data_IF_600970644070
#
_entry.id   IF_600970644070
#
_cell.length_a   1.000
_cell.length_b   1.000
_cell.length_c   1.000
_cell.angle_alpha   90.00
_cell.angle_beta   90.00
_cell.angle_gamma   90.00
#
_symmetry.space_group_name_H-M   'P 1'
#
loop_
_entity.id
_entity.type
_entity.pdbx_description
1 polymer ?
#
# COMPACT_ATOMS: atom_id res chain seq x y z
N UNK A 1 -23.49 5.34 10.05
CA UNK A 1 -23.62 5.48 8.92
C UNK A 1 -23.70 6.74 8.18
N UNK A 2 -23.05 7.12 6.83
CA UNK A 2 -22.44 8.99 6.52
C UNK A 2 -23.47 8.50 5.74
N UNK A 3 -24.71 8.85 5.51
CA UNK A 3 -25.96 9.88 5.02
C UNK A 3 -25.89 9.40 3.81
N UNK A 4 -25.36 8.56 3.00
CA UNK A 4 -25.12 8.20 1.63
C UNK A 4 -23.96 9.11 0.68
N UNK A 5 -23.41 9.27 1.32
CA UNK A 5 -22.03 10.31 0.56
C UNK A 5 -20.38 9.59 1.45
N UNK A 6 -19.34 9.39 0.96
CA UNK A 6 -18.42 9.05 1.71
C UNK A 6 -17.90 10.43 2.56
N UNK A 7 -16.94 9.74 3.94
CA UNK A 7 -16.55 10.98 4.55
C UNK A 7 -15.31 11.72 3.76
N UNK A 8 -15.11 13.33 4.04
CA UNK A 8 -14.03 13.89 3.05
C UNK A 8 -12.79 14.63 3.86
N UNK A 9 -12.76 14.35 5.38
CA UNK A 9 -11.67 14.22 5.91
C UNK A 9 -11.99 13.14 6.73
N UNK A 10 -10.47 12.62 7.11
CA UNK A 10 -9.61 11.53 8.09
C UNK A 10 -10.41 11.49 9.19
N UNK A 11 -10.91 12.46 10.00
CA UNK A 11 -11.17 12.65 11.06
C UNK A 11 -12.68 12.04 11.50
N UNK A 12 -13.85 12.52 10.50
CA UNK A 12 -15.27 12.11 10.22
C UNK A 12 -15.04 10.53 9.42
N UNK A 13 -13.85 9.93 8.93
CA UNK A 13 -14.01 9.01 8.36
C UNK A 13 -13.63 7.93 9.39
N UNK A 14 -12.11 8.20 10.53
CA UNK A 14 -11.96 7.58 11.72
C UNK A 14 -13.51 7.51 12.57
N UNK A 15 -14.39 8.35 12.99
CA UNK A 15 -15.18 8.56 13.07
C UNK A 15 -16.36 7.60 13.23
N UNK A 16 -16.63 7.53 11.83
CA UNK A 16 -17.72 6.52 11.26
C UNK A 16 -17.41 4.99 10.89
N UNK A 17 -16.03 4.84 10.57
CA UNK A 17 -15.36 3.52 10.04
C UNK A 17 -15.44 2.16 11.40
N UNK A 18 -15.37 2.79 12.30
CA UNK A 18 -14.99 1.60 13.67
C UNK A 18 -14.83 0.81 13.36
N UNK A 19 -14.41 -0.42 13.99
CA UNK A 19 -13.25 -1.54 14.05
C UNK A 19 -13.79 -2.27 13.09
N UNK A 20 -12.27 -3.30 12.44
CA UNK A 20 -12.69 -3.93 11.25
C UNK A 20 -12.58 -5.28 11.56
N UNK A 21 -13.43 -6.38 11.62
CA UNK A 21 -13.63 -7.65 11.83
C UNK A 21 -12.59 -8.09 11.96
N UNK A 22 -12.52 -9.23 12.91
CA UNK A 22 -11.15 -10.28 12.78
C UNK A 22 -10.92 -10.38 11.18
N UNK A 23 -9.69 -10.71 11.46
CA UNK A 23 -8.89 -11.91 10.54
C UNK A 23 -9.53 -13.18 10.11
N UNK A 24 -9.94 -13.57 9.17
CA UNK A 24 -9.97 -15.04 8.60
C UNK A 24 -8.56 -15.86 9.13
N UNK A 25 -8.34 -16.67 9.74
CA UNK A 25 -6.70 -17.41 10.58
C UNK A 25 -7.09 -18.92 10.17
N UNK A 26 -8.08 -19.52 8.86
CA UNK A 26 -8.25 -20.87 9.18
C UNK A 26 -6.83 -21.78 8.16
N UNK A 27 -6.36 -22.28 8.91
CA UNK A 27 -5.43 -23.01 8.20
C UNK A 27 -5.95 -24.88 7.38
N UNK A 28 -5.40 -24.47 6.22
CA UNK A 28 -5.93 -25.44 5.67
C UNK A 28 -4.73 -26.81 5.51
N UNK A 29 -4.71 -27.72 6.06
CA UNK A 29 -3.28 -28.85 5.81
C UNK A 29 -3.99 -29.55 4.77
N UNK A 30 -4.73 -29.24 4.02
CA UNK A 30 -5.31 -29.93 2.99
C UNK A 30 -6.36 -28.89 2.23
N UNK A 31 -6.45 -28.91 0.84
CA UNK A 31 -7.31 -28.53 -0.10
C UNK A 31 -7.93 -29.51 -0.95
N UNK A 32 -9.20 -29.75 -1.61
CA UNK A 32 -9.98 -30.41 -2.66
C UNK A 32 -8.87 -30.28 -3.70
N UNK A 33 -8.02 -31.71 -4.59
CA UNK A 33 -7.58 -31.29 -5.64
C UNK A 33 -8.35 -31.21 -6.67
N UNK A 34 -7.82 -30.67 -7.85
CA UNK A 34 -8.17 -30.26 -8.89
C UNK A 34 -8.80 -31.73 -9.27
N UNK A 35 -9.92 -31.16 -10.10
CA UNK A 35 -10.92 -32.20 -10.79
C UNK A 35 -10.64 -32.48 -11.96
N UNK A 36 -11.37 -32.97 -12.66
CA UNK A 36 -11.60 -33.13 -14.92
C UNK A 36 -11.58 -31.47 -15.36
N UNK A 37 -10.62 -31.26 -15.74
CA UNK A 37 -10.81 -30.06 -16.67
C UNK A 37 -10.99 -29.99 -17.79
N UNK A 38 -11.51 -31.22 -17.92
CA UNK A 38 -12.12 -31.69 -19.47
C UNK A 38 -11.33 -31.59 -20.88
N UNK A 39 -11.42 -30.58 -21.56
CA UNK A 39 -10.48 -30.25 -22.75
C UNK A 39 -9.47 -29.08 -22.74
N UNK A 40 -9.62 -28.72 -21.57
CA UNK A 40 -8.82 -27.19 -21.11
C UNK A 40 -7.45 -27.63 -20.48
N UNK A 41 -6.44 -26.84 -21.43
CA UNK A 41 -4.96 -27.04 -20.90
C UNK A 41 -4.51 -26.61 -19.44
N UNK A 42 -4.37 -26.67 -18.44
CA UNK A 42 -3.50 -26.22 -17.38
C UNK A 42 -1.85 -25.33 -17.69
N UNK A 43 -2.06 -24.08 -17.79
CA UNK A 43 -0.93 -23.60 -18.14
C UNK A 43 -0.27 -23.01 -16.86
N UNK A 44 0.78 -22.79 -16.67
CA UNK A 44 1.63 -22.73 -16.17
C UNK A 44 1.78 -20.83 -15.63
N UNK A 45 1.95 -20.03 -14.81
CA UNK A 45 2.35 -18.43 -14.09
C UNK A 45 3.53 -18.20 -15.40
N UNK A 46 3.07 -17.25 -16.18
CA UNK A 46 3.94 -16.89 -17.73
C UNK A 46 5.28 -15.93 -16.76
N UNK A 47 6.16 -16.11 -17.67
CA UNK A 47 7.56 -15.74 -17.10
C UNK A 47 7.68 -14.17 -18.07
N UNK A 48 8.20 -13.01 -17.37
CA UNK A 48 8.96 -11.90 -18.24
C UNK A 48 8.77 -11.98 -19.74
N UNK A 49 9.62 -13.25 -20.29
CA UNK A 49 9.88 -13.11 -21.27
C UNK A 49 8.84 -13.90 -22.54
N UNK A 50 7.89 -14.58 -21.64
CA UNK A 50 6.62 -15.18 -22.43
C UNK A 50 5.79 -13.79 -22.23
N UNK A 51 5.82 -12.87 -21.50
CA UNK A 51 5.14 -12.17 -21.85
C UNK A 51 5.27 -11.00 -22.94
N UNK A 52 6.84 -11.10 -23.60
CA UNK A 52 7.23 -10.33 -24.22
C UNK A 52 7.94 -8.90 -24.29
N UNK A 53 8.42 -9.04 -22.82
CA UNK A 53 9.52 -8.40 -22.22
C UNK A 53 11.03 -8.82 -22.54
N UNK A 54 11.84 -8.14 -23.37
CA UNK A 54 13.09 -8.54 -24.23
C UNK A 54 14.00 -9.27 -23.10
N UNK A 55 15.28 -9.33 -23.19
CA UNK A 55 16.66 -9.77 -22.01
C UNK A 55 16.27 -8.41 -20.89
N UNK A 56 16.21 -9.00 -19.73
CA UNK A 56 16.30 -8.46 -18.37
C UNK A 56 17.59 -8.47 -17.50
N UNK A 57 18.97 -8.86 -18.08
CA UNK A 57 19.71 -9.05 -17.60
C UNK A 57 20.37 -7.83 -17.04
N UNK A 58 20.01 -6.29 -17.83
CA UNK A 58 20.03 -4.94 -18.01
C UNK A 58 19.11 -4.32 -16.96
N UNK A 59 18.58 -4.98 -16.63
CA UNK A 59 17.40 -4.14 -15.70
C UNK A 59 17.53 -4.23 -14.42
N UNK A 60 16.45 -3.15 -13.87
CA UNK A 60 16.82 -3.31 -12.31
C UNK A 60 15.70 -4.05 -11.81
N UNK A 61 16.28 -4.85 -10.91
CA UNK A 61 15.52 -5.80 -9.88
C UNK A 61 15.03 -4.98 -8.38
N UNK A 62 13.48 -4.97 -8.64
CA UNK A 62 13.38 -4.27 -7.41
C UNK A 62 13.48 -4.92 -5.87
N UNK A 63 14.63 -4.22 -4.65
CA UNK A 63 14.63 -5.43 -3.74
C UNK A 63 13.54 -5.86 -2.74
N UNK A 64 12.75 -5.90 -3.21
CA UNK A 64 11.28 -6.18 -2.84
C UNK A 64 10.85 -7.18 -3.30
N UNK A 65 10.72 -8.84 -3.07
CA UNK A 65 10.18 -10.00 -3.61
C UNK A 65 8.77 -10.08 -3.69
N UNK A 66 7.88 -10.32 -4.83
CA UNK A 66 6.04 -10.41 -4.54
C UNK A 66 6.26 -11.65 -3.57
N UNK A 67 4.72 -12.10 -3.39
CA UNK A 67 4.40 -13.41 -3.02
C UNK A 67 3.89 -12.73 -1.22
N UNK A 68 3.08 -14.16 -0.99
CA UNK A 68 2.39 -13.73 0.51
C UNK A 68 3.35 -14.25 1.74
N UNK A 69 4.43 -15.28 0.70
CA UNK A 69 5.44 -15.75 1.83
C UNK A 69 6.22 -14.26 2.47
N UNK A 70 6.60 -13.25 1.24
CA UNK A 70 7.59 -12.37 2.11
C UNK A 70 6.68 -11.26 2.53
N UNK A 71 5.63 -11.15 1.86
CA UNK A 71 5.13 -10.67 2.82
C UNK A 71 3.98 -10.89 4.38
N UNK A 72 4.18 -11.61 4.92
CA UNK A 72 3.86 -12.45 5.87
C UNK A 72 5.53 -11.83 7.00
N UNK A 73 6.59 -12.68 5.84
CA UNK A 73 8.11 -12.63 6.87
C UNK A 73 8.38 -11.03 7.14
N UNK A 74 8.29 -10.03 5.90
CA UNK A 74 8.25 -8.31 6.18
C UNK A 74 7.67 -8.38 7.20
N UNK A 75 6.30 -8.26 7.44
CA UNK A 75 5.06 -7.97 8.65
C UNK A 75 5.72 -8.06 9.80
N UNK A 76 6.18 -9.81 10.25
CA UNK A 76 7.10 -10.17 11.14
C UNK A 76 8.02 -9.51 12.07
N UNK A 77 8.74 -9.51 10.63
CA UNK A 77 10.02 -8.09 10.96
C UNK A 77 9.89 -6.48 11.84
N UNK A 78 9.13 -6.64 10.55
CA UNK A 78 8.02 -4.52 10.73
C UNK A 78 7.92 -4.75 12.24
N UNK A 79 7.22 -5.67 12.82
CA UNK A 79 6.26 -5.46 14.10
C UNK A 79 7.58 -6.60 15.53
N UNK A 80 8.30 -7.01 15.02
CA UNK A 80 9.22 -7.19 15.95
C UNK A 80 10.02 -6.48 16.89
N UNK A 81 9.79 -4.86 16.51
CA UNK A 81 10.39 -3.52 17.68
C UNK A 81 8.70 -3.11 18.31
N UNK A 82 8.35 -3.70 19.07
CA UNK A 82 7.37 -3.30 19.64
C UNK A 82 7.08 -1.86 20.16
N UNK A 83 8.36 -1.09 20.51
CA UNK A 83 8.73 -0.01 20.70
C UNK A 83 8.47 0.85 19.58
N UNK A 84 9.19 0.75 18.93
CA UNK A 84 9.13 1.02 17.28
C UNK A 84 8.11 1.40 16.63
N UNK A 85 6.94 0.24 16.57
CA UNK A 85 5.60 0.33 16.30
C UNK A 85 4.49 1.29 17.44
N UNK A 86 4.84 1.30 18.65
CA UNK A 86 3.96 1.75 19.76
C UNK A 86 4.25 3.32 19.16
N UNK A 87 5.50 3.46 19.12
CA UNK A 87 5.67 4.82 18.96
C UNK A 87 6.12 5.59 17.46
N UNK A 88 5.41 4.62 16.75
CA UNK A 88 5.46 5.23 15.60
C UNK A 88 4.57 6.57 14.98
N UNK A 89 5.04 7.56 14.00
CA UNK A 89 4.57 8.66 13.88
C UNK A 89 5.38 8.48 12.40
N UNK A 90 4.56 8.69 11.40
CA UNK A 90 4.10 9.33 10.23
C UNK A 90 5.30 9.94 9.36
N UNK A 91 4.91 11.44 10.23
CA UNK A 91 5.42 12.88 9.76
C UNK A 91 6.64 12.83 10.51
N UNK A 92 7.48 11.67 11.21
CA UNK A 92 8.87 11.86 11.79
C UNK A 92 9.90 10.89 11.33
N UNK A 93 9.36 10.13 9.99
CA UNK A 93 10.24 9.15 8.88
C UNK A 93 11.15 10.07 8.49
N UNK A 94 12.00 9.06 8.11
CA UNK A 94 12.99 9.99 7.54
C UNK A 94 13.45 9.61 5.99
N UNK A 95 12.36 10.29 5.08
CA UNK A 95 13.11 9.71 3.56
C UNK A 95 13.99 9.30 2.77
N UNK A 96 15.55 10.00 3.80
CA UNK A 96 16.62 9.76 2.92
C UNK A 96 16.88 8.30 3.31
N UNK A 97 16.46 7.41 4.04
CA UNK A 97 16.93 6.18 4.58
C UNK A 97 16.08 4.95 4.10
N UNK A 98 17.05 4.66 2.85
CA UNK A 98 16.79 3.53 1.61
C UNK A 98 17.69 2.30 1.90
N UNK A 99 18.29 2.28 2.98
CA UNK A 99 19.55 0.96 3.11
C UNK A 99 18.26 0.40 3.96
N UNK A 100 17.60 1.09 5.16
CA UNK A 100 16.88 0.72 6.33
C UNK A 100 15.74 1.86 5.42
N UNK A 101 14.30 1.03 5.49
CA UNK A 101 13.55 2.02 5.12
C UNK A 101 12.65 2.63 6.41
N UNK A 102 12.16 3.77 6.40
CA UNK A 102 11.67 4.15 7.76
C UNK A 102 10.75 4.10 8.09
N UNK A 103 10.14 3.01 6.90
CA UNK A 103 8.44 2.51 7.02
C UNK A 103 8.80 1.19 6.83
N UNK A 104 7.53 0.21 6.89
CA UNK A 104 7.29 -1.02 6.77
C UNK A 104 7.74 -1.69 5.65
N UNK A 105 7.05 -0.92 4.11
CA UNK A 105 7.66 -1.05 2.64
C UNK A 105 6.22 -2.13 2.43
N UNK A 106 5.16 -2.39 3.03
CA UNK A 106 3.83 -3.33 3.43
C UNK A 106 3.13 -2.77 2.07
N UNK A 107 3.12 -2.02 1.20
CA UNK A 107 2.78 -1.16 0.43
C UNK A 107 2.19 -2.14 -0.68
N UNK A 108 3.55 -2.59 -1.64
CA UNK A 108 3.10 -3.54 -2.21
C UNK A 108 2.64 -4.88 -2.42
N UNK A 109 2.50 -5.15 -0.79
CA UNK A 109 1.60 -7.06 -0.47
C UNK A 109 0.00 -6.47 -0.33
N UNK A 110 0.16 -5.32 0.28
CA UNK A 110 -1.35 -4.57 0.58
C UNK A 110 -1.98 -4.52 -0.61
N UNK A 111 -1.19 -4.21 -1.53
CA UNK A 111 -1.91 -3.64 -3.20
C UNK A 111 -2.35 -4.86 -3.37
N UNK A 112 -1.51 -5.86 -3.54
CA UNK A 112 -1.60 -7.58 -4.37
C UNK A 112 -2.85 -8.23 -3.14
N UNK A 113 -2.74 -7.98 -2.52
CA UNK A 113 -3.71 -8.72 -1.11
C UNK A 113 -2.48 -10.12 -0.76
N UNK A 114 -1.24 -10.15 -1.09
CA UNK A 114 -0.38 -10.87 -0.34
C UNK A 114 -0.49 -10.88 1.24
N UNK A 115 -0.90 -9.77 1.48
CA UNK A 115 -1.20 -9.21 2.98
C UNK A 115 -2.39 -8.69 3.32
N UNK A 116 -3.22 -9.79 4.32
CA UNK A 116 -4.72 -9.01 4.76
C UNK A 116 -4.55 -7.50 5.61
N UNK A 117 -5.30 -7.19 5.21
CA UNK A 117 -5.79 -5.39 6.14
C UNK A 117 -5.82 -6.05 7.28
N UNK A 118 -6.63 -6.75 7.31
CA UNK A 118 -7.65 -7.14 8.55
C UNK A 118 -6.68 -7.52 9.29
N UNK A 119 -5.84 -8.56 9.12
CA UNK A 119 -4.60 -9.33 9.89
C UNK A 119 -3.15 -8.34 10.32
N UNK A 120 -3.11 -7.51 9.44
CA UNK A 120 -2.26 -6.23 9.76
C UNK A 120 -2.37 -5.70 11.03
N UNK A 121 -3.73 -4.71 10.25
CA UNK A 121 -4.61 -4.40 12.04
C UNK A 121 -4.05 -5.36 13.30
N UNK A 122 -5.32 -5.93 12.92
CA UNK A 122 -5.11 -6.83 14.67
C UNK A 122 -4.01 -7.19 15.46
N UNK A 123 -2.74 -7.73 14.35
CA UNK A 123 -1.18 -7.56 14.62
C UNK A 123 -0.67 -6.48 15.70
N UNK A 124 -1.10 -5.38 14.86
CA UNK A 124 -0.60 -3.98 15.34
C UNK A 124 -1.89 -3.76 16.58
N UNK A 125 -2.74 -3.83 17.03
CA UNK A 125 -3.28 -4.17 17.96
C UNK A 125 -3.65 -4.63 19.35
N UNK A 126 -2.70 -5.94 19.19
CA UNK A 126 -1.62 -6.66 19.78
C UNK A 126 -0.80 -6.21 20.47
N UNK A 127 -0.05 -5.63 19.42
CA UNK A 127 1.28 -4.92 19.99
C UNK A 127 0.46 -3.43 21.06
N UNK A 128 -0.42 -2.49 20.51
CA UNK A 128 -0.84 -1.98 21.41
C UNK A 128 -1.27 -2.03 22.51
N UNK A 129 -1.44 -3.36 22.66
CA UNK A 129 -2.94 -4.03 24.43
C UNK A 129 -1.58 -4.03 24.69
N UNK A 130 0.12 -4.56 24.46
CA UNK A 130 1.30 -5.27 24.93
C UNK A 130 2.10 -3.92 25.46
N UNK A 131 1.79 -2.98 24.90
CA UNK A 131 2.39 -1.49 25.52
C UNK A 131 1.70 -0.41 26.53
N UNK A 132 2.28 0.06 27.43
CA UNK A 132 1.46 1.35 27.85
C UNK A 132 1.27 2.52 27.26
N UNK A 133 1.82 2.69 26.38
CA UNK A 133 1.52 3.73 25.42
C UNK A 133 1.40 3.68 24.09
N UNK A 134 0.65 4.14 23.21
CA UNK A 134 0.83 4.35 21.90
C UNK A 134 0.48 5.25 21.03
N UNK A 135 0.82 5.80 20.03
CA UNK A 135 0.57 7.07 18.89
C UNK A 135 -0.95 6.34 18.28
N UNK A 136 -1.38 7.38 18.25
CA UNK A 136 -2.97 7.69 17.67
C UNK A 136 -3.15 7.66 16.07
N UNK A 137 -3.65 7.56 15.55
CA UNK A 137 -4.39 7.99 14.08
C UNK A 137 -4.39 9.86 14.08
N UNK A 138 -4.36 9.94 13.26
CA UNK A 138 -3.60 10.01 11.65
C UNK A 138 -2.14 9.39 12.02
N UNK A 139 -1.35 9.46 12.45
CA UNK A 139 0.30 9.25 12.83
C UNK A 139 0.82 8.25 12.84
N UNK A 140 0.07 7.16 13.84
CA UNK A 140 0.28 5.91 13.87
C UNK A 140 0.01 4.99 12.66
N UNK A 141 0.43 3.52 13.29
CA UNK A 141 0.77 2.79 11.81
C UNK A 141 -0.35 2.09 11.42
N UNK A 142 -1.68 2.05 12.53
CA UNK A 142 -2.59 1.89 12.54
C UNK A 142 -3.35 3.01 11.18
N UNK A 143 -3.34 4.28 11.82
CA UNK A 143 -3.52 4.98 10.93
C UNK A 143 -3.26 5.08 9.63
N UNK A 144 -2.07 4.41 9.61
CA UNK A 144 -1.50 4.22 8.19
C UNK A 144 -2.61 3.26 6.97
N UNK A 145 -2.95 2.39 7.63
CA UNK A 145 -4.40 1.72 7.29
C UNK A 145 -5.50 2.37 7.12
N UNK A 146 -5.96 3.06 8.02
CA UNK A 146 -6.57 4.02 8.24
C UNK A 146 -7.20 4.46 6.69
N UNK A 147 -5.66 5.50 6.68
CA UNK A 147 -5.85 6.22 5.37
C UNK A 147 -5.80 5.76 4.00
N UNK A 148 -5.35 4.06 4.08
CA UNK A 148 -5.81 3.38 2.91
C UNK A 148 -7.27 3.33 2.91
N UNK A 149 -7.77 2.73 3.76
CA UNK A 149 -9.32 2.67 3.97
C UNK A 149 -10.37 4.33 3.65
N UNK A 150 -9.48 5.36 4.00
CA UNK A 150 -10.22 6.65 3.80
C UNK A 150 -10.35 6.80 2.69
N UNK A 151 -8.87 6.73 1.67
CA UNK A 151 -9.23 6.75 0.24
C UNK A 151 -9.86 5.94 -0.89
N UNK A 152 -10.16 4.68 -0.59
CA UNK A 152 -10.87 3.79 -1.08
C UNK A 152 -12.40 4.33 -0.55
N UNK A 153 -12.76 4.54 0.40
CA UNK A 153 -14.23 4.84 0.71
C UNK A 153 -14.32 6.03 -0.26
N UNK A 154 -13.40 6.88 -0.23
CA UNK A 154 -13.68 8.37 -0.80
C UNK A 154 -14.06 8.32 -1.84
N UNK A 155 -12.83 7.69 -2.93
CA UNK A 155 -12.95 6.92 -4.40
C UNK A 155 -13.59 6.34 -4.77
N UNK A 156 -14.24 5.32 -4.19
CA UNK A 156 -15.67 4.48 -4.56
C UNK A 156 -16.72 5.60 -4.60
N UNK A 157 -17.24 6.27 -3.43
CA UNK A 157 -17.89 6.84 -3.51
C UNK A 157 -18.12 8.47 -4.42
N UNK A 158 -17.22 8.58 -4.98
CA UNK A 158 -16.72 9.99 -5.90
C UNK A 158 -16.55 9.40 -7.69
N UNK A 159 -17.21 9.85 -8.53
CA UNK A 159 -17.39 9.79 -9.89
C UNK A 159 -16.27 10.27 -10.62
N UNK A 160 -15.72 10.04 -11.32
CA UNK A 160 -14.26 10.67 -11.75
C UNK A 160 -13.12 10.88 -11.06
N UNK A 161 -13.24 10.24 -9.41
CA UNK A 161 -11.58 10.25 -8.38
C UNK A 161 -10.45 10.21 -9.19
N UNK A 162 -10.27 9.80 -10.45
CA UNK A 162 -8.32 9.76 -10.39
C UNK A 162 -8.55 10.88 -11.79
N UNK A 163 -9.34 11.71 -12.29
CA UNK A 163 -9.37 12.89 -12.75
C UNK A 163 -9.63 14.42 -12.22
N UNK A 164 -9.21 15.18 -13.21
CA UNK A 164 -9.74 16.71 -12.72
C UNK A 164 -11.07 16.94 -13.11
N UNK A 165 -11.47 16.90 -14.06
CA UNK A 165 -12.77 17.01 -14.94
C UNK A 165 -13.77 16.22 -14.55
N UNK A 166 -14.99 16.81 -13.90
CA UNK A 166 -15.80 15.71 -13.75
C UNK A 166 -16.09 15.45 -12.31
N UNK A 167 -14.83 16.03 -11.57
CA UNK A 167 -14.57 15.27 -10.24
C UNK A 167 -15.10 16.14 -9.38
N UNK A 168 -15.74 16.01 -8.50
CA UNK A 168 -16.88 16.99 -7.37
C UNK A 168 -15.93 17.28 -6.09
N UNK A 169 -15.11 16.81 -5.73
CA UNK A 169 -13.99 17.04 -4.81
C UNK A 169 -12.76 17.80 -5.46
N UNK A 170 -12.21 17.66 -6.74
CA UNK A 170 -11.20 18.00 -7.07
C UNK A 170 -10.75 19.65 -7.87
N UNK A 171 -10.35 20.49 -7.18
CA UNK A 171 -10.71 21.35 -7.76
C UNK A 171 -9.83 21.88 -9.14
N UNK A 172 -10.44 22.57 -9.86
CA UNK A 172 -10.30 22.68 -11.20
C UNK A 172 -9.72 23.90 -11.34
N UNK A 173 -8.24 23.57 -11.84
CA UNK A 173 -6.96 24.39 -11.51
C UNK A 173 -6.65 24.55 -13.48
N UNK A 174 -5.93 25.43 -13.88
CA UNK A 174 -5.65 25.37 -15.19
C UNK A 174 -4.30 25.40 -15.11
N UNK A 175 -4.14 24.00 -14.97
CA UNK A 175 -2.65 23.33 -15.38
C UNK A 175 -1.51 23.35 -16.64
N UNK A 176 -0.54 24.26 -16.46
CA UNK A 176 -0.15 23.93 -17.73
C UNK A 176 0.40 22.52 -18.16
N UNK A 177 0.55 22.23 -19.77
CA UNK A 177 0.77 21.50 -20.53
C UNK A 177 2.09 21.64 -21.03
N UNK A 178 3.32 20.99 -20.22
CA UNK A 178 4.25 21.56 -20.95
C UNK A 178 5.14 19.83 -21.04
N UNK A 179 5.66 19.55 -22.04
CA UNK A 179 6.00 17.84 -22.47
C UNK A 179 7.75 17.95 -21.97
N UNK A 180 8.61 18.93 -22.06
CA UNK A 180 9.37 18.92 -21.50
C UNK A 180 9.52 19.09 -20.36
N UNK A 181 9.26 19.74 -19.57
CA UNK A 181 9.43 19.32 -17.91
C UNK A 181 8.88 18.66 -17.60
N UNK A 182 7.76 17.71 -18.52
CA UNK A 182 7.15 16.20 -17.81
C UNK A 182 8.56 15.65 -18.04
N UNK A 183 9.13 15.23 -18.86
CA UNK A 183 9.74 14.46 -19.34
C UNK A 183 11.47 14.88 -18.29
N UNK A 184 11.59 16.17 -18.29
CA UNK A 184 12.73 16.37 -17.30
C UNK A 184 12.24 15.81 -15.77
N UNK A 185 11.19 16.07 -15.17
CA UNK A 185 10.79 15.40 -13.76
C UNK A 185 10.44 14.33 -14.04
N UNK A 186 9.83 13.17 -14.92
CA UNK A 186 9.93 12.13 -14.76
C UNK A 186 10.90 11.52 -15.10
N UNK A 187 12.09 11.41 -16.03
CA UNK A 187 13.04 10.56 -15.98
C UNK A 187 14.14 11.79 -14.62
N UNK A 188 13.95 12.07 -13.52
CA UNK A 188 14.87 12.43 -12.92
C UNK A 188 16.09 13.57 -13.24
N UNK A 189 15.62 14.21 -14.37
CA UNK A 189 16.64 15.49 -14.87
C UNK A 189 16.14 17.00 -14.92
N UNK A 190 15.76 17.30 -13.61
CA UNK A 190 15.67 18.23 -13.15
C UNK A 190 16.47 19.32 -13.25
N UNK A 191 17.72 19.07 -12.18
CA UNK A 191 18.46 19.54 -11.83
C UNK A 191 19.04 19.98 -10.81
N UNK A 192 17.43 19.78 -9.70
CA UNK A 192 17.87 19.72 -8.57
C UNK A 192 17.76 18.07 -7.97
N UNK A 193 19.12 17.99 -7.05
CA UNK A 193 19.89 16.56 -7.04
C UNK A 193 18.56 16.05 -5.86
N UNK A 194 18.13 16.19 -5.30
CA UNK A 194 16.80 15.71 -4.10
C UNK A 194 15.74 15.00 -5.11
N UNK A 195 15.27 15.85 -6.52
CA UNK A 195 14.13 15.56 -6.63
C UNK A 195 14.56 14.92 -7.82
N UNK A 196 15.56 14.59 -8.42
CA UNK A 196 15.91 14.01 -9.65
C UNK A 196 16.81 12.43 -8.78
N UNK A 197 17.34 12.36 -7.44
CA UNK A 197 17.40 11.34 -7.05
C UNK A 197 15.96 10.12 -6.34
N UNK A 198 14.87 10.88 -6.27
CA UNK A 198 13.51 10.32 -5.66
C UNK A 198 12.64 9.66 -6.76
N UNK A 199 13.17 10.10 -8.16
CA UNK A 199 12.51 9.94 -8.91
C UNK A 199 13.18 8.97 -10.09
N UNK A 200 14.23 8.85 -9.34
CA UNK A 200 15.58 7.21 -9.57
C UNK A 200 15.24 5.95 -9.41
N UNK A 201 14.65 6.27 -7.68
CA UNK A 201 14.39 5.49 -6.59
C UNK A 201 12.91 4.68 -6.97
#
# INVERSE_FOLDING_TARGET
KNGGRPPLTYQSFVATAGEPPKPVMEKYSELPPIGDTGGYELLPVPKLEELGYGDLSQEYIPPFRGGETEALKRMRESLQDKEWVAKFEKPKGDPSAFLKPATTVLSPYLKFGCLSARYFYHCIQDVYRSTKTHTKPPVSLAGQLLWRDFFYTVSFGTPNFHQMEGNKICKQIPWRENGELFVAWRDGRTGYPWIDAIMIQ
#
